data_IF_314451570332
#
_entry.id   IF_314451570332
#
_cell.length_a   1.000
_cell.length_b   1.000
_cell.length_c   1.000
_cell.angle_alpha   90.00
_cell.angle_beta   90.00
_cell.angle_gamma   90.00
#
_symmetry.space_group_name_H-M   'P 1'
#
loop_
_entity.id
_entity.type
_entity.pdbx_description
1 polymer ?
#
# COMPACT_ATOMS: atom_id res chain seq x y z
N UNK A 1 -39.99 -7.54 -19.43
CA UNK A 1 -39.43 -7.11 -19.57
C UNK A 1 -38.59 -8.38 -18.88
N UNK A 2 -37.57 -9.13 -19.43
CA UNK A 2 -37.14 -10.65 -18.70
C UNK A 2 -35.62 -10.18 -17.69
N UNK A 3 -36.26 -11.12 -16.73
CA UNK A 3 -35.26 -11.60 -15.81
C UNK A 3 -34.20 -12.68 -16.48
N UNK A 4 -33.24 -12.45 -16.97
CA UNK A 4 -32.36 -12.55 -17.62
C UNK A 4 -30.90 -12.69 -17.08
N UNK A 5 -30.75 -11.30 -16.45
CA UNK A 5 -29.51 -10.56 -16.09
C UNK A 5 -28.65 -10.89 -14.83
N UNK A 6 -29.41 -12.30 -14.01
CA UNK A 6 -28.97 -12.87 -12.84
C UNK A 6 -28.23 -14.34 -13.39
N UNK A 7 -28.40 -14.74 -14.46
CA UNK A 7 -27.84 -16.19 -15.28
C UNK A 7 -27.06 -15.46 -15.81
N UNK A 8 -27.03 -14.61 -16.47
CA UNK A 8 -25.13 -14.85 -17.21
C UNK A 8 -23.97 -14.08 -16.73
N UNK A 9 -24.51 -13.19 -15.21
CA UNK A 9 -23.12 -13.03 -13.96
C UNK A 9 -22.46 -13.57 -13.22
N UNK A 10 -23.30 -15.24 -13.27
CA UNK A 10 -23.25 -16.21 -12.59
C UNK A 10 -22.50 -17.68 -13.35
N UNK A 11 -22.33 -17.14 -14.56
CA UNK A 11 -21.74 -17.93 -15.75
C UNK A 11 -20.27 -18.05 -16.00
N UNK A 12 -19.74 -16.43 -16.61
CA UNK A 12 -18.69 -16.33 -16.67
C UNK A 12 -17.29 -16.06 -15.63
N UNK A 13 -17.59 -16.13 -14.44
CA UNK A 13 -16.98 -16.51 -13.01
C UNK A 13 -16.65 -17.83 -13.09
N UNK A 14 -17.55 -18.72 -12.67
CA UNK A 14 -17.42 -20.38 -12.80
C UNK A 14 -16.95 -21.19 -14.47
N UNK A 15 -16.89 -20.50 -15.51
CA UNK A 15 -16.09 -21.09 -16.27
C UNK A 15 -14.75 -20.58 -16.67
N UNK A 16 -14.19 -19.71 -15.98
CA UNK A 16 -12.92 -19.21 -15.59
C UNK A 16 -12.40 -20.21 -14.55
N UNK A 17 -12.87 -20.57 -14.16
CA UNK A 17 -12.51 -21.12 -12.66
C UNK A 17 -12.30 -23.13 -13.17
N UNK A 18 -13.14 -23.66 -13.96
CA UNK A 18 -13.20 -24.64 -14.61
C UNK A 18 -12.16 -24.94 -15.55
N UNK A 19 -11.75 -23.89 -16.10
CA UNK A 19 -10.98 -23.35 -17.30
C UNK A 19 -9.22 -24.21 -16.82
N UNK A 20 -8.86 -22.98 -15.66
CA UNK A 20 -7.64 -23.22 -14.79
C UNK A 20 -7.70 -24.20 -13.65
N UNK A 21 -8.70 -25.16 -13.37
CA UNK A 21 -8.96 -26.52 -12.84
C UNK A 21 -8.05 -28.09 -13.61
N UNK A 22 -8.17 -27.51 -15.04
CA UNK A 22 -7.85 -28.27 -16.16
C UNK A 22 -6.52 -28.75 -16.64
N UNK A 23 -5.91 -27.64 -15.83
CA UNK A 23 -4.61 -26.55 -16.35
C UNK A 23 -3.64 -27.65 -15.45
N UNK A 24 -4.14 -27.34 -14.41
CA UNK A 24 -3.24 -27.85 -13.35
C UNK A 24 -2.70 -29.57 -12.77
N UNK A 25 -3.70 -29.99 -13.10
CA UNK A 25 -3.96 -31.72 -12.90
C UNK A 25 -3.33 -32.73 -13.18
N UNK A 26 -1.62 -32.38 -12.90
CA UNK A 26 -0.92 -33.55 -13.54
C UNK A 26 -0.58 -34.29 -12.27
N UNK A 27 -1.90 -35.17 -11.73
CA UNK A 27 -1.06 -36.36 -10.80
C UNK A 27 -2.20 -37.42 -11.37
N UNK A 28 -1.28 -38.51 -10.71
CA UNK A 28 -1.71 -39.94 -11.57
C UNK A 28 -2.21 -40.40 -9.85
N UNK A 29 -2.99 -41.79 -10.30
CA UNK A 29 -3.78 -42.43 -8.87
C UNK A 29 -3.24 -43.43 -9.17
N UNK A 30 -2.91 -43.88 -8.11
CA UNK A 30 -2.60 -45.56 -8.04
C UNK A 30 -2.28 -45.61 -6.50
N UNK A 31 -3.02 -46.99 -6.11
CA UNK A 31 -3.07 -47.73 -5.06
C UNK A 31 -4.24 -47.81 -3.75
N UNK A 32 -4.56 -48.40 -2.86
CA UNK A 32 -5.53 -49.59 -3.58
C UNK A 32 -6.35 -50.04 -1.99
N UNK A 33 -7.53 -50.65 -2.18
CA UNK A 33 -8.69 -50.96 -1.26
C UNK A 33 -8.21 -52.30 -0.28
N UNK A 34 -8.08 -52.20 1.17
CA UNK A 34 -8.08 -52.95 2.02
C UNK A 34 -9.21 -52.41 2.74
N UNK A 35 -10.19 -53.78 2.61
CA UNK A 35 -11.36 -54.14 3.83
C UNK A 35 -10.91 -54.53 4.80
N UNK A 36 -11.70 -53.67 5.45
CA UNK A 36 -12.07 -54.61 7.44
C UNK A 36 -13.39 -53.63 7.86
N UNK A 37 -14.24 -54.67 7.78
CA UNK A 37 -16.05 -54.18 8.80
C UNK A 37 -15.75 -55.14 10.27
N UNK A 38 -15.81 -54.35 11.09
CA UNK A 38 -16.30 -55.17 12.33
C UNK A 38 -17.51 -54.38 13.22
N UNK A 39 -18.17 -55.29 12.95
CA UNK A 39 -19.82 -54.97 14.20
C UNK A 39 -19.98 -56.30 14.34
N UNK A 40 -20.12 -56.78 15.71
CA UNK A 40 -20.61 -57.71 16.57
C UNK A 40 -22.10 -56.98 16.70
N UNK A 41 -23.29 -57.28 16.33
CA UNK A 41 -24.49 -57.47 16.54
C UNK A 41 -24.70 -58.05 18.06
N UNK A 42 -24.77 -57.85 19.38
CA UNK A 42 -25.34 -58.62 20.51
C UNK A 42 -26.93 -58.72 20.25
N UNK A 43 -27.79 -59.59 19.58
CA UNK A 43 -29.13 -59.68 19.57
C UNK A 43 -29.11 -60.87 20.96
N UNK A 44 -30.25 -60.41 21.80
CA UNK A 44 -31.30 -61.35 22.62
C UNK A 44 -31.51 -62.53 22.21
N UNK A 45 -31.47 -63.07 22.46
CA UNK A 45 -31.89 -64.89 22.05
C UNK A 45 -33.08 -64.96 22.99
N UNK A 46 -34.54 -64.89 22.69
CA UNK A 46 -35.57 -65.86 23.52
C UNK A 46 -35.47 -66.58 23.71
N UNK A 47 -35.44 -67.13 24.89
CA UNK A 47 -35.45 -68.92 25.38
C UNK A 47 -36.38 -68.96 25.93
N UNK A 48 -37.57 -69.84 25.22
CA UNK A 48 -38.72 -70.09 26.27
C UNK A 48 -38.75 -70.78 27.55
N UNK A 49 -38.70 -69.74 28.69
CA UNK A 49 -38.36 -70.55 30.20
C UNK A 49 -39.88 -70.95 30.85
N UNK A 50 -39.97 -72.59 30.69
CA UNK A 50 -40.98 -73.13 31.33
C UNK A 50 -40.49 -72.03 32.85
N UNK A 51 -42.41 -72.15 32.98
CA UNK A 51 -42.60 -71.12 34.64
C UNK A 51 -42.91 -72.18 34.95
N UNK A 52 -41.86 -72.58 36.12
CA UNK A 52 -42.28 -73.55 37.57
C UNK A 52 -42.96 -72.71 38.28
N UNK A 53 -44.41 -73.59 38.22
CA UNK A 53 -45.46 -72.27 39.16
C UNK A 53 -44.98 -72.54 40.96
N UNK A 54 -44.14 -71.77 41.46
CA UNK A 54 -43.78 -71.65 42.69
C UNK A 54 -44.36 -70.43 43.29
N UNK A 55 -45.83 -69.94 43.28
CA UNK A 55 -46.26 -68.97 43.55
C UNK A 55 -46.36 -69.27 45.20
N UNK A 56 -47.03 -70.38 46.17
CA UNK A 56 -47.14 -70.62 46.77
C UNK A 56 -46.50 -71.53 48.15
N UNK A 57 -44.58 -71.12 47.59
CA UNK A 57 -43.58 -71.36 48.31
C UNK A 57 -43.33 -70.64 49.22
N UNK A 58 -43.11 -70.69 50.84
CA UNK A 58 -42.95 -69.94 51.89
C UNK A 58 -41.68 -69.40 51.32
N UNK A 59 -40.83 -70.34 50.87
CA UNK A 59 -39.52 -69.76 51.08
C UNK A 59 -38.83 -68.80 50.22
N UNK A 60 -40.11 -68.99 49.04
CA UNK A 60 -39.44 -67.75 47.65
C UNK A 60 -40.40 -66.79 47.98
N UNK A 61 -41.68 -66.78 48.75
CA UNK A 61 -42.38 -65.35 49.17
C UNK A 61 -41.29 -64.72 50.08
N UNK A 62 -40.46 -65.18 50.94
CA UNK A 62 -39.65 -64.57 51.83
C UNK A 62 -38.92 -64.12 50.97
N UNK A 63 -38.14 -64.52 49.83
CA UNK A 63 -37.11 -64.27 49.21
C UNK A 63 -37.33 -63.32 48.30
N UNK A 64 -38.70 -63.20 47.63
CA UNK A 64 -39.59 -62.08 46.81
C UNK A 64 -39.77 -60.65 47.77
N UNK A 65 -40.52 -61.09 48.99
CA UNK A 65 -40.29 -59.89 49.59
C UNK A 65 -39.46 -59.11 49.83
N UNK A 66 -37.92 -59.81 50.80
CA UNK A 66 -36.47 -59.61 50.91
C UNK A 66 -35.97 -58.63 49.75
N UNK A 67 -36.13 -58.92 48.62
CA UNK A 67 -36.29 -58.45 47.67
C UNK A 67 -36.67 -57.27 46.80
N UNK A 68 -38.02 -57.04 46.94
CA UNK A 68 -38.82 -56.28 46.98
C UNK A 68 -38.39 -54.99 48.35
N UNK A 69 -38.20 -55.20 49.13
CA UNK A 69 -37.76 -54.39 49.84
C UNK A 69 -36.19 -53.89 49.57
N UNK A 70 -35.35 -54.72 49.31
CA UNK A 70 -33.91 -54.00 49.27
C UNK A 70 -34.29 -53.00 47.55
N UNK A 71 -35.16 -53.76 46.68
CA UNK A 71 -35.08 -52.89 45.16
C UNK A 71 -35.95 -51.19 45.51
N UNK A 72 -36.82 -51.52 46.52
CA UNK A 72 -37.50 -50.32 46.91
C UNK A 72 -36.45 -49.54 47.40
N UNK A 73 -35.55 -49.74 48.48
CA UNK A 73 -35.01 -48.84 49.20
C UNK A 73 -33.89 -48.17 48.11
N UNK A 74 -32.84 -48.73 47.48
CA UNK A 74 -32.41 -48.61 46.16
C UNK A 74 -33.08 -47.93 45.56
N UNK A 75 -34.48 -47.79 45.03
CA UNK A 75 -34.80 -46.76 44.14
C UNK A 75 -35.30 -45.66 44.61
N UNK A 76 -35.65 -45.62 46.02
CA UNK A 76 -35.36 -44.21 46.72
C UNK A 76 -34.11 -43.57 47.06
N UNK A 77 -33.43 -44.35 47.18
CA UNK A 77 -31.81 -43.57 47.39
C UNK A 77 -31.10 -43.30 45.94
N UNK A 78 -32.11 -43.90 44.52
CA UNK A 78 -31.23 -43.37 43.29
C UNK A 78 -32.51 -42.33 43.13
N UNK A 79 -33.50 -42.11 43.31
CA UNK A 79 -34.45 -40.94 43.22
C UNK A 79 -34.40 -39.60 43.86
N UNK A 80 -33.94 -39.65 45.46
CA UNK A 80 -33.09 -38.63 46.14
C UNK A 80 -31.46 -38.38 45.33
N UNK A 81 -30.73 -39.08 44.71
CA UNK A 81 -29.61 -38.71 44.35
C UNK A 81 -29.95 -38.20 43.09
N UNK A 82 -30.79 -38.69 42.17
CA UNK A 82 -31.22 -38.30 41.09
C UNK A 82 -31.81 -36.42 40.92
N UNK A 83 -32.87 -36.08 42.31
CA UNK A 83 -33.01 -35.10 42.47
C UNK A 83 -32.24 -34.31 42.91
N UNK A 84 -31.01 -34.43 43.92
CA UNK A 84 -29.92 -33.88 44.37
C UNK A 84 -29.03 -33.41 42.99
N UNK A 85 -28.39 -34.13 42.02
CA UNK A 85 -28.02 -33.99 40.64
C UNK A 85 -28.85 -32.66 39.56
N UNK A 86 -30.47 -32.92 40.23
CA UNK A 86 -31.11 -31.68 39.42
C UNK A 86 -31.30 -30.62 39.90
N UNK A 87 -31.44 -30.59 40.95
CA UNK A 87 -30.96 -29.63 41.74
C UNK A 87 -29.59 -28.46 41.53
N UNK A 88 -28.35 -29.51 41.68
CA UNK A 88 -27.47 -28.56 41.66
C UNK A 88 -27.23 -28.06 40.01
N UNK A 89 -27.92 -28.95 39.30
CA UNK A 89 -27.59 -28.30 37.86
C UNK A 89 -29.07 -27.31 37.49
N UNK A 90 -29.77 -27.02 38.36
CA UNK A 90 -30.68 -26.09 38.34
C UNK A 90 -29.68 -24.73 38.26
N UNK A 91 -29.41 -24.47 40.09
CA UNK A 91 -28.79 -23.37 40.82
C UNK A 91 -27.41 -23.62 39.69
N UNK A 92 -26.78 -23.93 39.14
CA UNK A 92 -25.41 -23.32 38.26
C UNK A 92 -26.40 -22.88 37.36
N UNK A 93 -27.43 -23.53 36.10
CA UNK A 93 -27.93 -22.65 35.57
C UNK A 93 -28.42 -21.40 35.93
N UNK A 94 -29.06 -21.12 37.32
CA UNK A 94 -29.30 -19.76 37.35
C UNK A 94 -28.67 -19.11 38.00
N UNK A 95 -27.09 -19.60 38.45
CA UNK A 95 -26.22 -18.66 38.84
C UNK A 95 -25.71 -18.17 37.20
N UNK A 96 -25.34 -18.73 36.45
CA UNK A 96 -24.71 -18.57 34.62
C UNK A 96 -25.74 -17.17 34.44
N UNK A 97 -26.94 -17.39 34.25
CA UNK A 97 -28.09 -16.89 33.56
C UNK A 97 -28.18 -15.45 34.88
N UNK A 98 -27.70 -15.26 35.68
CA UNK A 98 -27.71 -14.19 36.48
C UNK A 98 -26.37 -13.37 35.76
N UNK A 99 -25.28 -13.83 35.95
CA UNK A 99 -24.04 -13.61 35.37
C UNK A 99 -24.26 -13.15 34.02
N UNK A 100 -24.82 -13.30 33.11
CA UNK A 100 -24.94 -12.96 31.76
C UNK A 100 -26.26 -11.93 31.95
N UNK A 101 -26.88 -11.53 32.76
CA UNK A 101 -27.92 -10.76 32.81
C UNK A 101 -27.05 -9.47 33.34
N UNK A 102 -26.22 -9.40 34.60
CA UNK A 102 -25.18 -8.73 35.11
C UNK A 102 -24.24 -7.93 33.92
N UNK A 103 -23.91 -8.91 33.44
CA UNK A 103 -22.78 -8.65 32.46
C UNK A 103 -23.70 -7.39 31.12
N UNK A 104 -25.09 -8.07 30.43
CA UNK A 104 -25.25 -7.35 29.63
C UNK A 104 -25.87 -5.27 29.78
N UNK A 105 -26.27 -5.84 31.01
CA UNK A 105 -26.82 -4.50 32.40
C UNK A 105 -25.06 -3.38 31.99
N UNK A 106 -24.42 -4.14 32.51
CA UNK A 106 -23.12 -3.22 32.55
C UNK A 106 -23.16 -2.54 31.11
N UNK A 107 -23.08 -3.58 29.88
CA UNK A 107 -22.36 -3.29 28.88
C UNK A 107 -23.70 -2.03 28.03
N UNK A 108 -24.91 -2.35 28.47
CA UNK A 108 -25.61 -1.52 28.33
C UNK A 108 -25.80 -0.35 28.85
N UNK A 109 -24.77 -0.44 29.65
CA UNK A 109 -25.02 1.40 30.81
C UNK A 109 -23.99 1.84 30.37
N UNK A 110 -22.61 0.89 29.58
CA UNK A 110 -21.44 1.27 28.78
C UNK A 110 -21.69 2.18 27.54
N UNK A 111 -22.34 1.80 26.99
CA UNK A 111 -22.87 1.85 25.53
C UNK A 111 -24.31 3.03 25.76
N UNK A 112 -24.96 3.41 26.25
CA UNK A 112 -25.69 4.46 26.43
C UNK A 112 -24.64 5.70 27.10
N UNK A 113 -23.53 5.51 28.01
CA UNK A 113 -22.65 6.24 28.27
C UNK A 113 -21.97 6.99 27.19
N UNK A 114 -21.46 5.99 26.14
CA UNK A 114 -20.59 6.39 25.34
C UNK A 114 -21.48 7.10 24.38
N UNK A 115 -22.60 6.59 23.94
CA UNK A 115 -23.71 7.07 23.01
C UNK A 115 -24.18 8.91 23.64
N UNK A 116 -23.95 9.00 24.69
CA UNK A 116 -24.37 10.29 25.71
C UNK A 116 -23.03 11.40 25.76
N UNK A 117 -21.87 10.73 25.59
CA UNK A 117 -20.31 11.03 25.36
C UNK A 117 -20.11 11.66 23.85
N UNK A 118 -20.95 10.62 23.24
CA UNK A 118 -20.55 11.18 21.79
C UNK A 118 -21.54 12.28 21.16
N UNK A 119 -22.78 12.09 21.94
CA UNK A 119 -24.19 13.57 21.65
C UNK A 119 -24.17 14.92 21.96
N UNK A 120 -23.20 14.90 23.40
CA UNK A 120 -22.72 16.05 23.55
C UNK A 120 -21.14 16.96 23.10
N UNK A 121 -20.52 15.44 22.39
CA UNK A 121 -19.42 15.93 21.67
C UNK A 121 -19.21 16.61 20.22
N UNK A 122 -20.33 15.58 19.69
CA UNK A 122 -20.86 15.94 18.11
C UNK A 122 -20.96 17.33 18.25
N UNK A 123 -21.68 17.75 18.90
CA UNK A 123 -22.68 19.83 18.98
C UNK A 123 -21.18 20.91 18.84
N UNK A 124 -20.09 20.70 19.18
CA UNK A 124 -18.93 21.58 18.89
C UNK A 124 -17.99 21.59 17.64
N UNK A 125 -18.19 20.37 16.80
CA UNK A 125 -17.27 20.47 16.08
C UNK A 125 -18.26 19.84 14.56
N UNK A 126 -18.90 21.17 14.06
CA UNK A 126 -19.71 20.78 12.68
C UNK A 126 -19.08 21.23 11.71
N UNK A 127 -18.02 20.46 11.42
CA UNK A 127 -16.93 20.13 10.17
C UNK A 127 -16.61 18.56 10.36
N UNK A 128 -16.84 17.64 10.72
CA UNK A 128 -16.51 16.35 10.43
C UNK A 128 -17.38 15.72 10.01
N UNK A 129 -18.69 15.73 10.24
CA UNK A 129 -19.89 15.30 10.19
C UNK A 129 -19.81 14.55 8.93
N UNK A 130 -18.92 15.04 7.70
CA UNK A 130 -19.32 14.42 6.47
C UNK A 130 -18.78 13.18 6.29
N UNK A 131 -17.85 12.55 7.47
CA UNK A 131 -16.82 11.37 7.30
C UNK A 131 -17.42 10.11 8.12
N UNK A 132 -18.00 10.27 8.78
CA UNK A 132 -18.67 8.82 9.18
C UNK A 132 -19.54 7.82 8.80
N UNK A 133 -19.93 8.32 7.59
CA UNK A 133 -20.96 7.71 6.46
C UNK A 133 -20.46 6.98 4.97
N UNK A 134 -19.48 6.89 5.25
CA UNK A 134 -18.75 5.63 3.45
C UNK A 134 -17.57 4.91 4.05
N UNK A 135 -17.50 4.09 3.33
CA UNK A 135 -16.42 3.53 3.98
C UNK A 135 -15.39 3.58 2.50
N UNK A 136 -14.18 3.75 3.28
CA UNK A 136 -13.13 3.51 1.98
C UNK A 136 -12.28 4.00 1.50
N UNK A 137 -12.89 5.20 0.98
CA UNK A 137 -11.88 6.48 -0.05
C UNK A 137 -11.37 7.12 0.37
N UNK A 138 -11.82 7.73 1.39
CA UNK A 138 -11.63 9.38 1.89
C UNK A 138 -10.20 9.53 3.31
N UNK A 139 -9.94 8.51 3.44
CA UNK A 139 -8.51 8.28 4.81
C UNK A 139 -7.58 7.94 3.79
N UNK A 140 -7.35 6.95 2.59
CA UNK A 140 -6.46 6.57 1.59
C UNK A 140 -6.31 8.15 0.67
N UNK A 141 -7.10 8.63 -0.12
CA UNK A 141 -6.82 10.00 -0.97
C UNK A 141 -6.50 11.21 0.18
N UNK A 142 -6.79 11.28 1.19
CA UNK A 142 -5.90 12.12 2.09
C UNK A 142 -4.99 11.94 2.44
N UNK A 143 -4.23 10.69 2.48
CA UNK A 143 -3.18 10.29 3.04
C UNK A 143 -2.42 10.22 1.31
N UNK A 144 -2.71 10.13 0.47
CA UNK A 144 -2.01 9.72 -0.79
C UNK A 144 -1.65 11.54 -0.79
N UNK A 145 -2.63 12.75 -0.68
CA UNK A 145 -2.56 13.59 -0.72
C UNK A 145 -1.26 14.75 -0.17
N UNK A 146 -1.69 14.13 1.31
CA UNK A 146 -0.45 14.92 1.91
C UNK A 146 0.95 14.07 2.01
N UNK A 147 0.94 12.72 1.34
CA UNK A 147 2.41 12.73 0.95
C UNK A 147 2.92 12.76 0.08
N UNK A 148 2.57 13.22 -1.16
CA UNK A 148 2.52 13.62 -2.34
C UNK A 148 2.82 15.34 -1.85
N UNK A 149 2.36 15.87 -1.19
CA UNK A 149 2.78 17.07 -0.80
C UNK A 149 4.10 17.20 -0.25
N UNK A 150 4.56 16.17 1.11
CA UNK A 150 5.75 16.14 1.29
C UNK A 150 6.77 15.80 0.67
N UNK A 151 6.38 14.65 -0.22
CA UNK A 151 7.57 14.15 -1.22
C UNK A 151 7.41 15.37 -2.38
N UNK A 152 6.78 16.24 -2.39
CA UNK A 152 7.10 17.49 -3.46
C UNK A 152 7.94 18.43 -2.80
N UNK A 153 8.02 18.81 -1.42
CA UNK A 153 9.12 19.87 -0.24
C UNK A 153 10.07 18.70 -0.37
N UNK A 154 10.46 17.70 -0.32
CA UNK A 154 11.26 16.87 -0.32
C UNK A 154 12.45 17.23 -1.09
N UNK A 155 11.17 16.76 -2.64
CA UNK A 155 12.25 16.79 -3.80
C UNK A 155 12.44 18.29 -4.43
N UNK A 156 11.24 19.53 -3.74
CA UNK A 156 12.64 20.45 -4.23
C UNK A 156 13.42 21.10 -3.02
N UNK A 157 13.90 20.56 -1.96
CA UNK A 157 14.52 20.49 -1.28
C UNK A 157 16.16 19.83 -1.82
N UNK A 158 15.87 18.91 -2.43
CA UNK A 158 16.63 17.94 -3.11
C UNK A 158 16.99 18.85 -4.53
N UNK A 159 16.11 19.03 -4.97
CA UNK A 159 16.18 19.54 -6.49
C UNK A 159 17.04 20.89 -6.01
N UNK A 160 16.58 21.69 -5.66
CA UNK A 160 17.43 23.08 -5.16
C UNK A 160 19.01 22.37 -4.94
N UNK A 161 19.32 21.78 -4.15
CA UNK A 161 20.93 21.19 -4.27
C UNK A 161 21.72 20.45 -5.20
N UNK A 162 20.80 19.70 -6.02
CA UNK A 162 20.97 18.76 -7.14
C UNK A 162 21.27 20.01 -8.46
N UNK A 163 19.97 21.25 -8.70
CA UNK A 163 20.00 22.28 -9.55
C UNK A 163 21.11 23.30 -9.62
N UNK A 164 21.46 23.29 -7.84
CA UNK A 164 23.07 24.30 -8.08
C UNK A 164 23.85 24.13 -9.15
N UNK A 165 24.36 22.26 -8.06
CA UNK A 165 25.65 22.05 -8.74
C UNK A 165 25.33 21.26 -10.51
N UNK A 166 24.20 20.59 -10.94
CA UNK A 166 24.09 21.13 -12.70
C UNK A 166 24.35 22.75 -12.68
N UNK A 167 23.80 24.34 -12.38
CA UNK A 167 24.34 25.01 -12.80
C UNK A 167 25.57 25.08 -13.03
N UNK A 168 25.77 25.30 -11.98
CA UNK A 168 27.37 25.26 -11.89
C UNK A 168 28.05 24.69 -13.10
N UNK A 169 28.02 23.35 -13.07
CA UNK A 169 28.73 22.55 -13.85
C UNK A 169 28.50 22.70 -15.47
N UNK A 170 27.21 23.21 -16.21
CA UNK A 170 26.71 23.52 -17.16
C UNK A 170 27.06 24.93 -17.90
N UNK A 171 27.29 25.72 -16.42
CA UNK A 171 27.55 27.45 -16.54
C UNK A 171 29.21 27.64 -16.99
N UNK A 172 30.11 26.77 -16.41
CA UNK A 172 31.37 26.96 -15.83
C UNK A 172 31.76 26.35 -17.58
N UNK A 173 30.68 25.09 -17.88
CA UNK A 173 31.04 24.64 -19.26
C UNK A 173 30.80 25.54 -20.74
N UNK A 174 29.71 26.08 -20.42
CA UNK A 174 29.05 26.90 -21.47
C UNK A 174 30.36 28.11 -21.62
N UNK A 175 30.54 28.96 -20.55
CA UNK A 175 31.59 29.73 -20.62
C UNK A 175 32.86 29.37 -21.47
N UNK A 176 33.36 28.22 -20.84
CA UNK A 176 34.88 27.47 -21.15
C UNK A 176 34.75 27.99 -22.92
N UNK A 177 33.28 27.03 -23.28
CA UNK A 177 32.91 26.94 -24.59
C UNK A 177 33.07 28.14 -25.40
N UNK A 178 32.39 29.38 -24.70
CA UNK A 178 32.23 30.44 -25.39
C UNK A 178 33.68 31.55 -25.11
N UNK A 179 33.94 31.29 -24.26
CA UNK A 179 35.72 31.39 -24.61
C UNK A 179 36.92 31.25 -25.44
N UNK A 180 36.84 29.76 -25.59
CA UNK A 180 37.73 29.42 -26.42
C UNK A 180 36.99 29.54 -27.92
N UNK A 181 35.07 29.67 -28.24
CA UNK A 181 34.97 29.60 -29.83
C UNK A 181 34.88 31.18 -30.00
N UNK A 182 34.56 32.35 -29.36
CA UNK A 182 34.13 33.52 -29.57
C UNK A 182 35.74 34.48 -29.17
N UNK A 183 36.30 34.36 -28.27
CA UNK A 183 37.67 34.76 -28.16
C UNK A 183 39.13 34.21 -28.61
N UNK A 184 38.72 32.79 -28.84
CA UNK A 184 40.22 31.98 -28.79
C UNK A 184 41.24 31.58 -27.57
N UNK A 185 40.48 31.75 -26.60
CA UNK A 185 41.21 31.65 -25.01
C UNK A 185 40.84 30.51 -24.39
N UNK A 186 42.12 29.79 -24.75
CA UNK A 186 42.85 28.57 -23.73
C UNK A 186 43.07 28.68 -22.25
N UNK A 187 43.80 29.82 -22.09
CA UNK A 187 44.51 29.76 -20.71
C UNK A 187 44.63 31.16 -19.84
N UNK A 188 44.44 30.97 -18.87
CA UNK A 188 44.09 32.11 -18.02
C UNK A 188 44.87 31.95 -16.98
N UNK A 189 45.55 33.45 -16.26
CA UNK A 189 46.77 33.48 -15.58
C UNK A 189 47.46 32.15 -15.67
N UNK A 190 48.13 32.04 -16.34
CA UNK A 190 48.99 30.69 -16.52
C UNK A 190 48.18 29.18 -15.88
N UNK A 191 46.89 29.24 -15.97
CA UNK A 191 45.96 27.80 -16.02
C UNK A 191 44.96 27.73 -16.80
N UNK A 192 44.76 26.02 -17.28
CA UNK A 192 43.30 25.72 -18.01
C UNK A 192 42.54 26.56 -17.75
N UNK A 193 41.26 26.74 -18.84
CA UNK A 193 40.11 27.20 -17.71
C UNK A 193 39.47 26.38 -17.14
N UNK A 194 39.58 25.21 -17.09
CA UNK A 194 38.84 24.59 -15.92
C UNK A 194 39.46 24.02 -14.97
N UNK A 195 40.58 25.10 -14.65
CA UNK A 195 41.47 24.81 -13.09
C UNK A 195 41.13 26.67 -13.00
N UNK A 196 40.82 27.09 -13.69
CA UNK A 196 40.67 28.65 -13.56
C UNK A 196 39.16 28.86 -13.16
N UNK A 197 38.65 27.86 -13.41
CA UNK A 197 36.96 28.52 -13.17
C UNK A 197 36.51 26.86 -11.77
N UNK A 198 37.65 26.11 -11.27
CA UNK A 198 37.59 25.70 -10.61
C UNK A 198 37.40 26.84 -9.05
N UNK A 199 38.02 27.58 -8.97
CA UNK A 199 38.58 29.02 -7.76
C UNK A 199 37.83 30.19 -8.01
N UNK A 200 37.68 30.45 -9.26
CA UNK A 200 36.67 31.86 -9.56
C UNK A 200 35.36 31.49 -10.02
N UNK A 201 34.49 32.33 -9.80
CA UNK A 201 33.44 32.37 -9.95
C UNK A 201 33.05 32.83 -11.12
N UNK A 202 32.36 32.08 -12.34
CA UNK A 202 32.22 32.05 -13.95
C UNK A 202 31.64 33.34 -14.24
N UNK A 203 30.40 33.60 -13.24
CA UNK A 203 29.56 34.70 -13.19
C UNK A 203 30.10 35.96 -12.84
N UNK A 204 31.69 36.29 -12.48
CA UNK A 204 32.34 37.58 -12.00
C UNK A 204 33.39 38.04 -13.62
N UNK A 205 32.20 38.49 -14.73
CA UNK A 205 32.41 38.68 -15.69
C UNK A 205 33.86 39.62 -15.53
N UNK A 206 33.69 40.47 -14.72
CA UNK A 206 35.37 41.87 -14.95
C UNK A 206 36.07 41.08 -14.36
N UNK A 207 36.41 40.12 -13.76
CA UNK A 207 37.28 39.17 -13.07
C UNK A 207 38.03 38.14 -14.23
N UNK A 208 37.05 37.96 -14.45
CA UNK A 208 37.65 36.96 -16.01
C UNK A 208 38.27 38.03 -17.31
N UNK A 209 37.16 39.35 -17.55
CA UNK A 209 37.86 40.16 -18.35
C UNK A 209 39.15 40.89 -18.47
N UNK A 210 39.64 40.69 -16.55
CA UNK A 210 40.68 41.31 -16.59
C UNK A 210 41.56 40.31 -16.70
N UNK A 211 41.66 38.78 -16.28
CA UNK A 211 42.84 37.98 -16.63
C UNK A 211 42.48 38.05 -18.05
N UNK A 212 41.93 37.92 -18.54
CA UNK A 212 42.26 38.08 -20.65
C UNK A 212 43.36 39.10 -20.50
N UNK A 213 42.46 40.28 -20.08
CA UNK A 213 43.77 41.01 -20.51
C UNK A 213 44.73 41.45 -19.89
N UNK A 214 45.01 40.85 -18.96
CA UNK A 214 46.69 40.66 -18.45
C UNK A 214 47.55 39.77 -18.64
N UNK A 215 47.09 38.49 -19.66
CA UNK A 215 47.10 37.31 -19.88
C UNK A 215 47.52 37.62 -21.25
N UNK A 216 47.10 38.21 -21.95
CA UNK A 216 46.73 38.88 -23.62
C UNK A 216 47.73 40.32 -24.23
N UNK A 217 47.39 40.65 -23.08
CA UNK A 217 47.71 42.19 -23.25
C UNK A 217 47.50 42.70 -24.53
N UNK A 218 46.19 42.77 -25.17
CA UNK A 218 45.53 43.50 -26.55
C UNK A 218 46.76 44.62 -27.26
N UNK A 219 46.78 45.27 -26.15
CA UNK A 219 48.02 46.45 -26.82
C UNK A 219 49.11 45.66 -27.68
N UNK A 220 49.70 44.74 -27.55
CA UNK A 220 50.63 43.82 -28.71
C UNK A 220 49.64 43.39 -29.52
N UNK A 221 48.76 43.72 -29.45
CA UNK A 221 47.70 42.74 -30.93
C UNK A 221 47.40 43.72 -31.72
N UNK A 222 47.86 45.17 -31.63
CA UNK A 222 47.19 46.50 -32.55
C UNK A 222 48.83 46.71 -33.02
N UNK A 223 50.16 46.69 -32.32
CA UNK A 223 50.78 47.22 -32.79
C UNK A 223 51.95 46.83 -33.59
N UNK A 224 51.87 45.06 -33.12
CA UNK A 224 52.57 44.23 -34.54
C UNK A 224 51.67 43.34 -35.24
N UNK A 225 51.27 43.45 -36.23
CA UNK A 225 50.70 42.59 -37.44
C UNK A 225 50.74 41.17 -36.93
N UNK A 226 50.15 40.53 -37.45
CA UNK A 226 50.31 38.32 -36.58
C UNK A 226 51.54 38.23 -36.80
N UNK A 227 51.99 38.33 -35.65
CA UNK A 227 53.02 38.24 -35.32
C UNK A 227 53.28 36.72 -34.79
N UNK A 228 53.99 35.82 -35.33
CA UNK A 228 54.46 33.92 -34.86
C UNK A 228 54.58 34.03 -33.39
N UNK A 229 53.71 33.77 -33.15
CA UNK A 229 53.15 33.16 -31.47
C UNK A 229 52.22 31.94 -31.64
N UNK A 230 51.68 31.55 -29.86
CA UNK A 230 51.37 30.35 -29.91
C UNK A 230 50.07 30.51 -30.47
N UNK A 231 49.02 29.65 -31.26
CA UNK A 231 48.50 29.59 -31.93
C UNK A 231 47.07 30.55 -31.33
N UNK A 232 46.73 30.12 -29.62
CA UNK A 232 45.88 30.59 -29.55
C UNK A 232 45.96 32.68 -29.32
N UNK A 233 47.02 32.86 -29.17
CA UNK A 233 47.68 34.29 -29.30
C UNK A 233 47.05 34.57 -30.51
N UNK A 234 46.94 34.48 -31.71
CA UNK A 234 46.64 34.73 -33.35
C UNK A 234 44.82 34.76 -32.97
N UNK A 235 44.32 33.81 -32.47
CA UNK A 235 43.14 33.78 -32.55
C UNK A 235 42.29 35.17 -31.65
N UNK A 236 42.47 35.12 -30.77
CA UNK A 236 42.52 36.06 -29.88
C UNK A 236 42.94 37.96 -30.57
N UNK A 237 44.24 37.69 -31.00
CA UNK A 237 44.69 39.09 -31.56
C UNK A 237 43.86 39.02 -33.02
N UNK A 238 43.31 37.95 -33.73
CA UNK A 238 42.52 38.33 -34.87
C UNK A 238 41.49 39.11 -34.13
N UNK A 239 40.79 39.05 -33.18
CA UNK A 239 39.09 39.13 -32.95
C UNK A 239 39.43 40.28 -32.52
N UNK A 240 40.43 40.63 -32.20
CA UNK A 240 40.77 42.13 -31.00
C UNK A 240 41.11 43.32 -32.27
N UNK A 241 41.20 42.95 -33.61
CA UNK A 241 41.36 43.12 -35.03
C UNK A 241 40.18 44.07 -35.33
N UNK A 242 39.37 42.27 -35.86
CA UNK A 242 37.99 42.80 -36.15
C UNK A 242 37.37 43.91 -35.56
N UNK A 243 37.09 43.83 -34.09
CA UNK A 243 36.62 44.60 -32.91
C UNK A 243 36.75 45.74 -33.27
N UNK A 244 38.03 46.42 -33.39
CA UNK A 244 39.12 47.63 -33.38
C UNK A 244 38.61 48.58 -34.33
N UNK A 245 38.71 47.24 -35.81
CA UNK A 245 38.43 47.60 -36.74
C UNK A 245 37.01 48.50 -37.56
N UNK A 246 35.65 47.66 -36.40
CA UNK A 246 35.04 47.83 -36.26
C UNK A 246 34.20 48.94 -35.94
N UNK A 247 35.12 49.22 -34.85
CA UNK A 247 34.99 50.48 -33.76
C UNK A 247 35.00 51.61 -34.27
N UNK A 248 36.31 51.31 -35.27
CA UNK A 248 37.16 52.71 -36.35
C UNK A 248 35.96 53.15 -37.72
N UNK A 249 35.04 52.98 -37.68
CA UNK A 249 33.80 52.93 -38.47
C UNK A 249 33.18 53.61 -38.32
N UNK A 250 32.72 54.06 -36.84
CA UNK A 250 31.45 54.82 -35.88
C UNK A 250 32.42 56.11 -35.26
N UNK A 251 32.42 56.65 -36.26
CA UNK A 251 32.98 58.30 -36.49
C UNK A 251 32.41 58.97 -35.14
N UNK A 252 34.09 59.42 -34.22
CA UNK A 252 34.30 59.81 -32.85
C UNK A 252 33.96 58.66 -31.95
N UNK A 253 34.03 57.66 -31.58
CA UNK A 253 33.78 56.29 -30.61
C UNK A 253 35.61 56.07 -30.62
N UNK A 254 36.44 56.53 -29.73
CA UNK A 254 37.32 55.41 -29.14
C UNK A 254 37.42 54.03 -28.34
N UNK A 255 36.64 53.28 -28.52
CA UNK A 255 36.41 51.98 -28.19
C UNK A 255 37.98 51.30 -27.54
N UNK A 256 37.60 51.35 -25.67
CA UNK A 256 38.84 50.92 -25.40
C UNK A 256 39.11 49.24 -25.53
N UNK A 257 39.59 48.97 -26.00
CA UNK A 257 39.93 47.34 -26.06
C UNK A 257 39.27 46.49 -24.97
N UNK A 258 39.84 46.84 -23.85
CA UNK A 258 39.56 46.74 -22.36
C UNK A 258 37.85 45.95 -22.55
N UNK A 259 37.61 47.50 -22.60
CA UNK A 259 35.78 47.43 -23.13
C UNK A 259 35.17 46.24 -23.45
N UNK A 260 35.57 46.96 -25.24
CA UNK A 260 35.39 45.63 -25.63
C UNK A 260 35.45 44.32 -25.49
N UNK A 261 36.15 43.63 -24.95
CA UNK A 261 36.48 42.07 -23.95
C UNK A 261 35.39 42.22 -23.05
N UNK A 262 35.50 43.20 -21.94
CA UNK A 262 34.68 43.29 -20.98
C UNK A 262 32.85 42.85 -21.27
N UNK A 263 32.48 43.58 -22.62
CA UNK A 263 30.94 43.61 -22.94
C UNK A 263 31.31 41.97 -24.00
N UNK A 264 32.34 41.50 -24.31
CA UNK A 264 32.21 40.15 -25.31
C UNK A 264 32.36 39.00 -23.77
N UNK A 265 32.64 39.06 -23.18
CA UNK A 265 32.77 37.94 -21.94
C UNK A 265 31.24 38.19 -20.72
N UNK A 266 30.92 39.62 -20.87
CA UNK A 266 29.61 40.03 -20.51
C UNK A 266 28.12 39.21 -21.16
N UNK A 267 28.39 39.29 -22.32
CA UNK A 267 27.47 38.51 -23.10
C UNK A 267 27.52 36.75 -23.25
N UNK A 268 29.31 36.44 -23.26
CA UNK A 268 29.30 35.23 -22.92
C UNK A 268 28.77 34.37 -21.61
N UNK A 269 29.10 35.43 -20.54
CA UNK A 269 28.31 35.20 -19.56
C UNK A 269 26.97 34.74 -19.51
N UNK A 270 26.15 35.64 -19.91
CA UNK A 270 25.03 36.29 -20.28
C UNK A 270 24.54 35.02 -20.80
N UNK A 271 24.80 34.29 -22.04
CA UNK A 271 24.57 33.01 -22.15
C UNK A 271 24.08 32.10 -21.38
N UNK A 272 25.75 32.07 -20.97
CA UNK A 272 25.99 30.86 -20.05
C UNK A 272 25.43 30.75 -18.90
N UNK A 273 24.60 31.58 -18.61
CA UNK A 273 23.65 31.92 -17.22
C UNK A 273 21.90 31.08 -17.54
N UNK A 274 21.92 31.45 -18.97
CA UNK A 274 20.86 30.50 -19.62
C UNK A 274 20.62 29.26 -19.25
N UNK A 275 21.78 29.04 -19.95
CA UNK A 275 22.10 27.19 -20.15
C UNK A 275 21.98 26.56 -18.52
N UNK A 276 22.69 27.47 -17.76
CA UNK A 276 22.92 27.02 -16.67
C UNK A 276 21.62 26.77 -15.72
N UNK A 277 20.84 28.16 -16.40
CA UNK A 277 19.30 28.53 -15.16
C UNK A 277 18.22 26.75 -15.50
N UNK A 278 18.74 26.79 -16.97
CA UNK A 278 17.85 25.60 -17.82
C UNK A 278 18.05 24.51 -17.27
N UNK A 279 19.28 24.25 -16.94
CA UNK A 279 20.36 22.88 -16.45
C UNK A 279 19.82 22.52 -14.70
N UNK A 280 19.48 23.96 -13.74
CA UNK A 280 19.16 24.15 -12.95
C UNK A 280 17.61 23.58 -12.64
N UNK A 281 16.88 24.33 -13.47
CA UNK A 281 15.44 24.02 -13.83
C UNK A 281 14.88 22.53 -14.01
N UNK A 282 16.19 21.83 -14.80
CA UNK A 282 15.63 20.21 -15.49
C UNK A 282 16.01 19.40 -13.82
N UNK A 283 17.34 19.87 -13.62
CA UNK A 283 17.85 18.90 -12.25
C UNK A 283 16.61 19.24 -11.03
N UNK A 284 15.29 20.08 -11.18
CA UNK A 284 14.70 20.41 -9.72
C UNK A 284 13.67 19.83 -10.05
N UNK A 285 13.19 19.80 -11.61
CA UNK A 285 12.03 18.75 -12.06
C UNK A 285 11.88 17.25 -11.76
N UNK A 286 13.76 16.68 -12.33
CA UNK A 286 13.91 15.20 -11.98
C UNK A 286 14.06 15.02 -10.79
N UNK A 287 14.20 15.66 -9.72
CA UNK A 287 13.90 15.87 -8.46
C UNK A 287 12.96 15.46 -7.94
N UNK A 288 11.87 16.35 -8.03
CA UNK A 288 10.63 16.60 -8.03
C UNK A 288 9.92 15.17 -8.63
N UNK A 289 9.89 14.47 -9.83
CA UNK A 289 9.64 13.39 -11.00
C UNK A 289 9.82 12.48 -9.70
N UNK A 290 11.19 12.01 -9.39
CA UNK A 290 11.65 11.05 -8.44
C UNK A 290 10.81 10.41 -7.17
N UNK A 291 10.49 11.88 -6.31
CA UNK A 291 10.31 12.06 -5.78
C UNK A 291 8.91 11.46 -5.27
N UNK A 292 7.51 12.25 -6.81
CA UNK A 292 6.59 11.92 -6.63
C UNK A 292 6.14 10.40 -7.24
N UNK A 293 6.82 9.70 -7.87
CA UNK A 293 6.90 8.74 -8.91
C UNK A 293 7.09 7.53 -7.49
N UNK A 294 7.84 7.66 -6.22
CA UNK A 294 8.14 6.91 -4.94
C UNK A 294 6.79 7.15 -4.48
N UNK A 295 5.73 8.19 -4.23
CA UNK A 295 4.46 8.14 -3.36
C UNK A 295 3.60 6.98 -4.51
N UNK A 296 3.96 7.38 -5.58
CA UNK A 296 2.90 6.61 -7.14
C UNK A 296 2.88 4.73 -6.43
N UNK A 297 4.23 4.55 -6.28
CA UNK A 297 4.82 3.27 -6.68
C UNK A 297 4.17 2.36 -5.04
N UNK A 298 4.36 3.25 -4.25
CA UNK A 298 3.87 2.94 -2.67
C UNK A 298 2.22 3.04 -2.60
N UNK A 299 1.69 3.51 -3.45
CA UNK A 299 0.61 3.59 -3.24
C UNK A 299 -0.22 2.58 -3.84
N UNK A 300 0.26 2.25 -5.60
CA UNK A 300 -0.40 1.10 -6.05
C UNK A 300 0.34 -0.21 -5.18
N UNK A 301 1.17 -0.30 -4.43
CA UNK A 301 1.57 -1.57 -3.45
C UNK A 301 0.55 -1.50 -2.29
N UNK A 302 0.06 -0.20 -1.40
CA UNK A 302 -1.13 -0.27 -0.57
C UNK A 302 -2.49 -0.90 -1.15
N UNK A 303 -2.57 -0.55 -2.40
CA UNK A 303 -4.29 -0.48 -3.08
C UNK A 303 -4.23 -1.98 -3.38
N UNK A 304 -3.38 -2.61 -3.97
CA UNK A 304 -3.05 -4.09 -4.11
C UNK A 304 -3.08 -4.61 -2.58
N UNK A 305 -2.93 -4.49 -1.60
CA UNK A 305 -2.99 -4.85 -0.34
C UNK A 305 -4.41 -4.41 0.13
N UNK A 306 -5.19 -3.86 -0.25
CA UNK A 306 -6.13 -3.30 0.33
C UNK A 306 -7.20 -4.21 0.06
N UNK A 307 -7.38 -4.15 -1.71
CA UNK A 307 -8.20 -5.10 -2.64
C UNK A 307 -7.78 -6.51 -2.46
N UNK A 308 -6.75 -7.27 -2.18
CA UNK A 308 -6.34 -8.35 -1.94
C UNK A 308 -7.36 -8.95 -0.54
N UNK A 309 -7.23 -7.79 0.64
CA UNK A 309 -7.84 -8.29 2.03
C UNK A 309 -9.37 -8.04 1.84
N UNK A 310 -9.89 -7.39 1.13
CA UNK A 310 -11.23 -7.29 0.26
C UNK A 310 -12.10 -8.65 0.06
N UNK A 311 -11.17 -9.30 -1.12
CA UNK A 311 -11.45 -10.49 -1.41
C UNK A 311 -11.43 -11.42 -1.14
N UNK A 312 -10.65 -11.47 0.16
CA UNK A 312 -10.21 -12.57 0.72
C UNK A 312 -11.94 -12.60 2.00
N UNK A 313 -11.99 -11.16 2.26
CA UNK A 313 -13.30 -11.37 3.15
C UNK A 313 -14.64 -11.69 2.19
N UNK A 314 -14.99 -11.56 1.19
CA UNK A 314 -15.90 -11.93 0.22
C UNK A 314 -15.90 -13.58 -0.23
N UNK A 315 -14.70 -13.89 0.21
CA UNK A 315 -14.99 -15.37 0.01
C UNK A 315 -15.22 -16.48 1.20
N UNK A 316 -14.86 -15.42 2.35
CA UNK A 316 -15.42 -16.05 3.71
C UNK A 316 -16.57 -15.88 3.78
N UNK A 317 -17.31 -14.53 3.39
CA UNK A 317 -18.93 -14.88 3.76
C UNK A 317 -19.45 -15.35 2.72
N UNK A 318 -18.77 -16.03 1.31
CA UNK A 318 -19.37 -16.36 0.47
C UNK A 318 -19.51 -17.74 0.71
N UNK A 319 -18.57 -18.70 1.54
CA UNK A 319 -18.44 -19.90 1.50
C UNK A 319 -19.29 -20.16 3.46
N UNK A 320 -19.24 -18.92 4.04
CA UNK A 320 -20.35 -18.82 4.83
C UNK A 320 -22.18 -19.11 4.77
N UNK A 321 -22.02 -18.38 3.31
CA UNK A 321 -23.38 -18.31 2.53
C UNK A 321 -24.10 -19.46 1.57
N UNK A 322 -23.38 -20.25 1.41
CA UNK A 322 -22.96 -21.68 1.00
C UNK A 322 -23.00 -22.69 1.82
N UNK A 323 -22.77 -22.50 3.09
CA UNK A 323 -22.38 -23.60 4.32
C UNK A 323 -24.26 -23.35 4.94
N UNK A 324 -24.67 -22.29 4.88
CA UNK A 324 -25.95 -21.74 5.36
C UNK A 324 -26.98 -22.30 4.22
N UNK A 325 -26.41 -22.24 3.28
CA UNK A 325 -28.13 -22.78 2.24
C UNK A 325 -27.77 -24.56 2.18
N UNK A 326 -26.78 -24.92 2.46
CA UNK A 326 -26.70 -26.24 2.51
C UNK A 326 -27.27 -26.81 3.79
N UNK A 327 -26.97 -26.39 5.42
CA UNK A 327 -27.50 -26.54 6.13
C UNK A 327 -29.27 -26.33 6.32
N UNK A 328 -29.69 -25.18 5.97
CA UNK A 328 -30.85 -24.37 5.35
C UNK A 328 -31.72 -25.48 4.92
N UNK A 329 -31.22 -25.78 3.67
CA UNK A 329 -31.76 -26.94 2.82
C UNK A 329 -32.07 -28.31 3.52
N UNK A 330 -30.75 -29.06 3.99
CA UNK A 330 -31.00 -30.08 5.04
C UNK A 330 -32.32 -29.94 5.92
N UNK A 331 -32.23 -29.01 6.84
CA UNK A 331 -33.08 -28.85 7.58
C UNK A 331 -34.83 -29.07 7.34
N UNK A 332 -35.00 -28.05 6.33
CA UNK A 332 -35.93 -28.15 5.13
C UNK A 332 -36.25 -29.57 4.28
N UNK A 333 -36.02 -30.50 4.12
CA UNK A 333 -35.97 -31.57 3.71
C UNK A 333 -36.38 -32.82 4.76
N UNK A 334 -35.59 -32.40 5.88
CA UNK A 334 -36.31 -33.02 6.93
C UNK A 334 -37.59 -32.78 8.19
N UNK A 335 -37.60 -31.43 7.69
CA UNK A 335 -39.25 -30.95 8.15
C UNK A 335 -40.68 -31.85 7.18
N UNK A 336 -40.05 -31.46 5.84
CA UNK A 336 -40.97 -32.38 5.24
C UNK A 336 -41.10 -33.77 4.69
N UNK A 337 -40.58 -34.80 5.60
CA UNK A 337 -40.11 -35.87 5.35
C UNK A 337 -40.89 -36.43 6.90
N UNK A 338 -40.99 -35.68 8.37
CA UNK A 338 -41.41 -35.77 9.14
C UNK A 338 -43.03 -35.05 8.94
N UNK A 339 -43.48 -34.42 8.35
CA UNK A 339 -44.58 -34.01 7.57
C UNK A 339 -45.30 -35.23 6.84
N UNK A 340 -44.93 -35.91 6.06
CA UNK A 340 -45.22 -37.18 5.54
C UNK A 340 -45.59 -38.57 6.27
N UNK A 341 -44.14 -38.66 7.38
CA UNK A 341 -44.76 -39.75 7.88
C UNK A 341 -45.57 -39.39 9.41
N UNK A 342 -46.12 -38.14 9.41
CA UNK A 342 -47.25 -37.76 10.61
C UNK A 342 -48.46 -38.08 9.70
N UNK A 343 -48.30 -37.95 8.52
CA UNK A 343 -49.61 -38.20 7.69
C UNK A 343 -50.03 -39.77 7.47
N UNK A 344 -49.03 -40.55 7.78
CA UNK A 344 -48.97 -41.94 7.05
C UNK A 344 -49.31 -42.93 9.08
N UNK A 345 -49.43 -41.86 9.67
CA UNK A 345 -49.61 -42.84 11.08
C UNK A 345 -50.99 -42.48 11.61
N UNK A 346 -51.44 -41.07 11.01
CA UNK A 346 -53.23 -40.62 11.52
C UNK A 346 -53.87 -41.55 10.38
N UNK A 347 -53.54 -42.13 9.65
CA UNK A 347 -54.27 -43.29 8.92
C UNK A 347 -54.66 -44.63 9.45
#
# INVERSE_FOLDING_TARGET
>A
MKLHYSKILFFLPLNIWVTLYHVYNKNKPSITPHHTTIYTSRVLSEGDTQSSRYDNDEEIKLVKEHFHRQTSQRLREYDERLQEKRQKRKEQRDKNIQEIIDKDKMDKSLEEKIEKGCLKCGCALGGVAASVGLFGGLGIYGWKSSATATAMAEGVAQGLVAGETARIAEGIKAVIKGLYTELGVSILDGMELSSYFATIDYTNFKTIARAINKQYDPSSCLISGPSSGPVARETFCIWVNEKSAAARKIQGNVASTYKSIEEAVESIVSEAETVAGAAAEKATEDAIKISTAAVDAKYIICQNAVIASVVALLIIVFVMIIIYLILRYRRRKRMNKKTQYTKLLNQ
#
